data_IF_018202616853
#
_entry.id   IF_018202616853
#
_cell.length_a   1.000
_cell.length_b   1.000
_cell.length_c   1.000
_cell.angle_alpha   90.00
_cell.angle_beta   90.00
_cell.angle_gamma   90.00
#
_symmetry.space_group_name_H-M   'P 1'
#
loop_
_entity.id
_entity.type
_entity.pdbx_description
1 polymer ?
#
# COMPACT_ATOMS: atom_id res chain seq x y z
N UNK A 1 -2.50 38.01 -7.11
CA UNK A 1 -2.71 36.51 -7.87
C UNK A 1 -3.05 35.27 -7.47
N UNK A 2 -3.92 34.80 -8.15
CA UNK A 2 -4.58 33.91 -7.34
C UNK A 2 -4.64 32.62 -8.18
N UNK A 3 -4.51 31.37 -6.94
CA UNK A 3 -4.98 30.01 -7.65
C UNK A 3 -6.19 29.51 -8.45
N UNK A 4 -5.52 28.95 -9.49
CA UNK A 4 -6.72 28.52 -10.09
C UNK A 4 -7.14 27.11 -9.31
N UNK A 5 -8.49 26.79 -9.19
CA UNK A 5 -9.00 25.86 -8.43
C UNK A 5 -10.01 25.23 -8.73
N UNK A 6 -10.33 24.21 -8.81
CA UNK A 6 -11.66 22.94 -9.64
C UNK A 6 -12.26 22.59 -8.51
N UNK A 7 -14.23 22.65 -8.48
CA UNK A 7 -14.24 22.51 -7.42
C UNK A 7 -15.89 20.96 -7.89
N UNK A 8 -15.92 20.44 -7.10
CA UNK A 8 -16.73 19.51 -7.64
C UNK A 8 -17.64 19.50 -6.73
N UNK A 9 -19.37 19.70 -6.85
CA UNK A 9 -20.27 19.88 -5.71
C UNK A 9 -21.37 21.18 -6.10
N UNK A 10 -22.09 21.46 -4.73
CA UNK A 10 -22.88 22.50 -4.79
C UNK A 10 -22.01 23.97 -4.13
N UNK A 11 -22.33 25.25 -4.75
CA UNK A 11 -21.32 26.70 -4.48
C UNK A 11 -21.61 26.79 -2.47
N UNK A 12 -22.34 26.12 -2.05
CA UNK A 12 -22.19 26.35 -0.64
C UNK A 12 -21.57 25.33 0.16
N UNK A 13 -20.85 23.91 -0.44
CA UNK A 13 -20.09 23.16 0.07
C UNK A 13 -19.30 22.89 -0.84
N UNK A 14 -18.31 23.64 -1.18
CA UNK A 14 -17.18 22.97 -2.82
C UNK A 14 -16.51 22.21 -2.00
N UNK A 15 -16.03 21.12 -2.54
CA UNK A 15 -15.23 19.88 -2.55
C UNK A 15 -13.85 20.22 -3.63
N UNK A 16 -12.61 20.81 -3.25
CA UNK A 16 -11.87 21.45 -3.84
C UNK A 16 -11.09 19.94 -4.21
N UNK A 17 -11.34 19.40 -5.25
CA UNK A 17 -10.49 18.08 -6.23
C UNK A 17 -9.37 18.91 -6.78
N UNK A 18 -8.76 19.77 -7.46
CA UNK A 18 -7.27 20.29 -8.10
C UNK A 18 -7.08 21.74 -7.72
N UNK A 19 -5.90 21.74 -6.89
CA UNK A 19 -5.46 23.43 -6.76
C UNK A 19 -4.06 23.57 -7.62
N UNK A 20 -4.08 24.54 -8.40
CA UNK A 20 -2.02 24.90 -8.59
C UNK A 20 -2.34 26.06 -7.63
N UNK A 21 -1.14 26.14 -6.54
CA UNK A 21 -0.35 26.67 -6.63
C UNK A 21 -0.35 28.28 -6.71
N UNK A 22 0.04 28.97 -6.33
CA UNK A 22 0.90 30.56 -7.10
C UNK A 22 2.28 30.32 -7.07
N UNK A 23 3.00 28.93 -6.18
CA UNK A 23 4.40 28.79 -6.12
C UNK A 23 4.35 27.54 -7.51
N UNK A 24 3.12 27.38 -8.57
CA UNK A 24 3.33 26.41 -9.44
C UNK A 24 2.87 24.89 -8.89
N UNK A 25 2.62 24.57 -7.87
CA UNK A 25 2.36 23.03 -7.15
C UNK A 25 1.23 22.95 -7.88
N UNK A 26 1.12 21.71 -7.61
CA UNK A 26 -0.91 20.42 -7.94
C UNK A 26 -0.89 19.93 -6.51
N UNK A 27 -2.28 20.50 -5.73
CA UNK A 27 -2.84 19.96 -4.91
C UNK A 27 -4.01 18.89 -5.53
N UNK A 28 -4.09 18.10 -5.41
CA UNK A 28 -4.87 16.87 -5.24
C UNK A 28 -5.44 15.85 -3.82
N UNK A 29 -6.35 16.60 -2.98
CA UNK A 29 -6.78 16.26 -1.71
C UNK A 29 -7.19 14.82 -1.85
N UNK A 30 -8.07 14.58 -3.08
CA UNK A 30 -8.87 13.13 -2.82
C UNK A 30 -8.21 12.24 -4.04
N UNK A 31 -6.81 12.50 -4.46
CA UNK A 31 -6.47 11.29 -4.53
C UNK A 31 -6.14 10.31 -4.02
N UNK A 32 -6.76 9.07 -4.25
CA UNK A 32 -6.15 8.15 -3.31
C UNK A 32 -4.53 7.57 -2.82
N UNK A 33 -4.33 7.54 -1.79
CA UNK A 33 -3.02 7.34 -1.24
C UNK A 33 -3.01 6.76 0.23
N UNK A 34 -2.25 5.77 0.45
CA UNK A 34 -2.25 5.26 1.64
C UNK A 34 -0.61 4.51 1.77
N UNK A 35 0.02 4.63 3.60
CA UNK A 35 0.64 3.87 3.89
C UNK A 35 0.69 3.51 4.83
N UNK A 36 0.39 1.98 5.45
CA UNK A 36 0.37 1.03 6.62
C UNK A 36 1.67 0.31 6.51
N UNK A 37 1.89 0.30 8.63
CA UNK A 37 3.06 -1.00 8.61
C UNK A 37 2.47 -1.74 10.21
N UNK A 38 2.55 -2.89 10.51
CA UNK A 38 2.73 -3.46 11.74
C UNK A 38 2.57 -2.62 12.87
N UNK A 39 1.86 -2.96 14.32
CA UNK A 39 1.84 -2.00 15.20
C UNK A 39 3.56 -3.32 16.00
N UNK A 40 3.22 -4.16 16.13
CA UNK A 40 4.03 -4.99 16.66
C UNK A 40 5.30 -5.52 15.69
N UNK A 41 6.71 -4.94 16.50
CA UNK A 41 7.86 -5.27 16.25
C UNK A 41 8.42 -6.47 16.39
N UNK A 42 7.72 -7.57 16.32
CA UNK A 42 8.59 -8.89 16.74
C UNK A 42 7.61 -9.64 15.20
N UNK A 43 7.97 -10.89 15.28
CA UNK A 43 7.06 -11.79 14.20
C UNK A 43 5.97 -11.32 14.02
N UNK A 44 5.04 -10.30 13.26
CA UNK A 44 3.91 -10.11 13.01
C UNK A 44 3.52 -10.88 11.85
N UNK A 45 4.35 -11.25 10.91
CA UNK A 45 3.27 -11.90 9.72
C UNK A 45 3.94 -13.64 9.85
N UNK A 46 2.73 -14.41 9.69
CA UNK A 46 3.33 -15.80 9.53
C UNK A 46 2.83 -16.21 7.58
N UNK A 47 3.40 -17.51 7.39
CA UNK A 47 3.29 -17.80 6.60
C UNK A 47 2.00 -18.70 5.91
N UNK A 48 1.41 -18.36 4.47
CA UNK A 48 0.24 -18.50 4.19
C UNK A 48 -0.57 -17.57 4.45
N UNK A 49 -0.88 -16.19 4.47
CA UNK A 49 -1.28 -14.91 5.13
C UNK A 49 -1.49 -13.92 4.29
N UNK A 50 -2.80 -13.12 4.07
CA UNK A 50 -2.27 -11.81 3.84
C UNK A 50 -1.85 -11.31 5.02
N UNK A 51 -0.61 -10.13 5.00
CA UNK A 51 -0.33 -9.18 5.81
C UNK A 51 -1.15 -8.81 6.29
N UNK A 52 -1.48 -8.33 7.37
CA UNK A 52 -2.89 -7.31 8.05
C UNK A 52 -1.90 -6.18 8.81
N UNK A 53 -1.87 -5.36 8.08
CA UNK A 53 -0.70 -4.17 8.81
C UNK A 53 -1.62 -3.34 9.39
N UNK A 54 -1.88 -3.03 10.38
CA UNK A 54 -2.65 -2.56 11.64
C UNK A 54 -2.80 -0.81 12.11
N UNK A 55 -1.69 -0.23 11.57
CA UNK A 55 -0.79 0.91 11.72
C UNK A 55 -1.47 1.46 10.86
N UNK A 56 -1.92 2.39 10.62
CA UNK A 56 -2.27 3.93 9.40
C UNK A 56 -1.38 4.90 9.98
N UNK A 57 0.16 5.36 8.78
CA UNK A 57 0.65 6.56 8.59
C UNK A 57 -0.48 7.32 8.00
N UNK A 58 -0.74 7.02 6.66
CA UNK A 58 -1.22 8.13 5.83
C UNK A 58 -3.03 6.59 4.93
N UNK A 59 -4.17 6.93 5.38
CA UNK A 59 -5.31 6.51 4.34
C UNK A 59 -6.21 7.56 3.99
N UNK A 60 -5.64 7.91 2.93
CA UNK A 60 -6.66 9.25 1.91
C UNK A 60 -7.75 8.36 1.74
N UNK A 61 -8.73 8.96 1.93
CA UNK A 61 -10.02 8.27 1.51
C UNK A 61 -10.23 7.42 2.02
N UNK A 62 -9.77 6.84 2.64
CA UNK A 62 -9.99 5.49 3.95
C UNK A 62 -10.57 4.67 2.70
N UNK A 63 -9.22 4.17 2.45
CA UNK A 63 -9.79 3.07 1.00
C UNK A 63 -8.81 1.82 1.20
N UNK A 64 -8.12 1.38 2.32
CA UNK A 64 -6.86 0.77 3.01
C UNK A 64 -8.00 -0.05 4.15
N UNK A 65 -8.40 -1.16 4.33
CA UNK A 65 -9.24 -1.65 5.75
C UNK A 65 -7.91 -2.66 6.34
N UNK A 66 -7.84 -2.27 7.52
CA UNK A 66 -6.62 -3.01 8.64
C UNK A 66 -6.90 -4.21 8.73
N UNK A 67 -7.97 -4.61 8.85
CA UNK A 67 -9.23 -5.58 9.74
C UNK A 67 -8.35 -6.59 8.49
N UNK A 68 -8.53 -6.63 7.37
CA UNK A 68 -7.87 -7.54 6.28
C UNK A 68 -6.85 -7.43 5.18
N UNK A 69 -6.07 -6.23 5.80
CA UNK A 69 -5.16 -6.05 5.27
C UNK A 69 -5.06 -5.56 3.20
N UNK A 70 -6.36 -4.96 3.06
CA UNK A 70 -6.53 -4.87 1.65
C UNK A 70 -7.22 -3.18 1.24
N UNK A 71 -6.31 -3.07 0.44
CA UNK A 71 -6.51 -1.62 -0.32
C UNK A 71 -7.63 -2.36 -1.45
N UNK A 72 -8.88 -1.10 -1.43
CA UNK A 72 -9.55 -1.69 -2.33
C UNK A 72 -9.75 -0.08 -2.95
N UNK A 73 -9.80 -0.22 -4.64
CA UNK A 73 -9.94 0.39 -5.36
C UNK A 73 -10.97 1.83 -5.73
N UNK A 74 -11.18 2.86 -5.38
CA UNK A 74 -12.69 3.39 -4.87
C UNK A 74 -13.05 3.84 -6.82
N UNK A 75 -12.00 3.98 -7.37
CA UNK A 75 -12.20 3.97 -8.90
C UNK A 75 -10.97 3.66 -10.04
N UNK A 76 -11.74 3.33 -11.04
CA UNK A 76 -10.22 2.67 -12.05
C UNK A 76 -9.35 3.72 -12.71
N UNK A 77 -8.69 3.02 -12.57
CA UNK A 77 -7.05 4.02 -12.54
C UNK A 77 -6.12 3.12 -12.82
N UNK A 78 -4.74 4.26 -12.83
CA UNK A 78 -3.40 3.16 -12.72
C UNK A 78 -2.83 3.23 -11.29
N UNK A 79 -2.65 2.58 -10.74
CA UNK A 79 -2.04 2.79 -9.39
C UNK A 79 -0.72 1.78 -8.84
N UNK A 80 0.22 2.36 -8.43
CA UNK A 80 1.59 2.05 -8.11
C UNK A 80 1.65 1.22 -6.40
N UNK A 81 1.85 -0.18 -6.22
CA UNK A 81 1.92 -0.25 -5.17
C UNK A 81 3.41 -0.68 -4.92
N UNK A 82 3.84 -0.96 -3.40
CA UNK A 82 5.27 -1.44 -2.76
C UNK A 82 4.92 -1.56 -1.92
N UNK A 83 5.36 -2.59 -1.22
CA UNK A 83 6.00 -3.39 -0.18
C UNK A 83 7.06 -3.67 -0.16
N UNK A 84 7.51 -3.07 1.48
CA UNK A 84 8.84 -3.73 2.01
C UNK A 84 8.55 -4.62 2.95
N UNK A 85 9.50 -5.54 3.38
CA UNK A 85 9.08 -6.88 4.76
C UNK A 85 10.59 -6.92 5.07
N UNK A 86 11.20 -6.74 6.44
CA UNK A 86 12.16 -7.32 6.61
C UNK A 86 11.89 -8.89 7.23
N UNK A 87 12.49 -9.98 6.40
CA UNK A 87 12.61 -11.49 7.38
C UNK A 87 12.92 -11.51 8.67
N UNK A 88 12.17 -11.88 9.29
CA UNK A 88 12.68 -12.51 11.49
C UNK A 88 13.82 -13.65 11.05
N UNK A 89 14.19 -13.83 10.50
CA UNK A 89 15.50 -14.35 10.63
C UNK A 89 15.33 -16.32 10.56
N UNK A 90 14.27 -16.22 11.23
CA UNK A 90 13.70 -18.17 11.45
C UNK A 90 13.73 -18.67 10.01
N UNK A 91 13.34 -18.03 8.86
CA UNK A 91 13.21 -18.95 7.65
C UNK A 91 13.71 -18.29 6.67
N UNK A 92 13.07 -19.05 5.09
CA UNK A 92 13.08 -17.97 4.13
C UNK A 92 12.00 -17.06 3.87
N UNK A 93 11.79 -15.88 4.12
CA UNK A 93 10.49 -15.03 3.61
C UNK A 93 10.50 -14.83 2.31
N UNK A 94 9.08 -15.22 1.77
CA UNK A 94 9.01 -14.47 0.58
C UNK A 94 7.32 -14.12 0.54
N UNK A 95 7.03 -12.92 -0.15
CA UNK A 95 5.80 -12.07 0.09
C UNK A 95 5.65 -11.18 -1.76
N UNK A 96 4.70 -11.58 -2.01
CA UNK A 96 4.03 -10.74 -3.50
C UNK A 96 2.80 -10.27 -3.79
N UNK A 97 2.77 -9.14 -4.34
CA UNK A 97 1.33 -8.53 -4.45
C UNK A 97 0.71 -8.98 -4.80
N UNK A 98 -1.22 -9.41 -4.67
CA UNK A 98 -2.03 -10.40 -5.27
C UNK A 98 -3.05 -9.16 -5.48
N UNK A 99 -4.20 -9.39 -6.81
CA UNK A 99 -4.70 -8.20 -7.18
C UNK A 99 -5.58 -9.73 -7.26
N UNK A 100 -6.84 -9.17 -6.46
CA UNK A 100 -8.26 -10.18 -6.28
C UNK A 100 -7.75 -11.47 -6.02
N UNK A 101 -6.79 -11.62 -4.88
CA UNK A 101 -6.91 -13.16 -4.58
C UNK A 101 -5.41 -13.79 -5.58
N UNK A 102 -5.41 -13.26 -6.42
CA UNK A 102 -4.36 -13.99 -7.59
C UNK A 102 -3.17 -13.33 -7.52
N UNK A 103 -1.74 -13.89 -7.71
CA UNK A 103 -0.42 -13.33 -7.52
C UNK A 103 -0.73 -12.12 -8.96
N UNK A 104 0.31 -11.36 -8.58
CA UNK A 104 0.70 -10.29 -9.93
C UNK A 104 1.91 -10.52 -10.30
N UNK A 105 2.06 -11.03 -11.62
CA UNK A 105 3.03 -11.77 -12.40
C UNK A 105 4.32 -11.02 -11.64
N UNK A 106 5.51 -10.95 -11.83
CA UNK A 106 6.72 -10.60 -10.99
C UNK A 106 6.51 -9.91 -9.92
N UNK A 107 5.84 -9.78 -9.41
CA UNK A 107 5.81 -9.21 -7.65
C UNK A 107 6.45 -10.09 -6.42
N UNK A 108 7.00 -11.39 -7.08
CA UNK A 108 7.21 -12.25 -6.01
C UNK A 108 9.00 -11.99 -5.40
N UNK A 109 9.07 -11.64 -4.12
CA UNK A 109 9.95 -11.56 -3.70
C UNK A 109 10.92 -12.43 -2.59
N UNK A 110 12.09 -12.93 -2.45
CA UNK A 110 12.39 -13.88 -1.42
C UNK A 110 13.52 -13.31 -0.98
N UNK A 111 13.87 -13.41 0.53
CA UNK A 111 14.88 -13.55 1.06
C UNK A 111 16.05 -14.63 1.44
N UNK A 112 17.34 -14.54 1.38
CA UNK A 112 17.90 -15.25 1.21
C UNK A 112 17.52 -16.77 2.57
N UNK A 113 18.20 -17.93 2.61
CA UNK A 113 17.59 -19.04 3.51
C UNK A 113 19.17 -18.53 4.44
N UNK A 114 18.84 -19.06 5.72
CA UNK A 114 19.64 -18.87 6.75
C UNK A 114 19.43 -18.81 8.12
N UNK A 115 19.40 -19.21 9.38
CA UNK A 115 19.24 -18.90 10.28
C UNK A 115 19.52 -17.59 10.93
N UNK A 116 19.06 -16.05 11.50
CA UNK A 116 19.50 -15.21 11.92
C UNK A 116 20.23 -14.21 10.80
N UNK A 117 19.87 -14.56 10.12
CA UNK A 117 19.91 -13.30 8.96
C UNK A 117 18.70 -12.77 8.47
N UNK A 118 18.74 -11.60 8.90
CA UNK A 118 17.39 -10.27 8.88
C UNK A 118 18.08 -9.46 7.44
N UNK A 119 16.56 -9.53 6.15
CA UNK A 119 17.32 -9.36 5.24
C UNK A 119 15.72 -8.81 4.73
N UNK A 120 15.99 -7.95 4.23
CA UNK A 120 14.50 -6.76 3.89
C UNK A 120 14.57 -6.71 2.37
N UNK A 121 13.48 -7.46 2.05
CA UNK A 121 12.85 -7.71 0.28
C UNK A 121 11.42 -5.96 0.06
N UNK A 122 12.52 -5.45 -1.09
CA UNK A 122 10.92 -5.15 -1.30
C UNK A 122 10.39 -5.51 -2.93
N UNK A 123 8.99 -5.38 -2.90
CA UNK A 123 8.47 -5.53 -4.27
C UNK A 123 7.04 -4.77 -4.32
N UNK A 124 7.38 -4.29 -6.03
CA UNK A 124 6.63 -3.28 -6.15
C UNK A 124 5.36 -3.43 -7.74
N UNK A 125 4.37 -3.00 -8.01
CA UNK A 125 3.95 -3.17 -9.12
C UNK A 125 3.25 -1.78 -9.09
N UNK A 126 3.06 -2.04 -10.73
CA UNK A 126 2.11 -0.50 -11.44
C UNK A 126 1.20 -1.57 -12.46
N UNK A 127 -0.30 -1.08 -11.52
CA UNK A 127 -1.67 -1.85 -11.59
C UNK A 127 -2.87 -1.01 -12.59
N UNK A 128 -3.32 -1.50 -13.94
CA UNK A 128 -4.38 -0.94 -13.82
C UNK A 128 -5.41 -1.72 -13.04
N UNK A 129 -6.61 -0.49 -12.22
CA UNK A 129 -7.07 -1.48 -11.43
C UNK A 129 -8.83 -0.95 -12.16
N UNK A 130 -9.74 -1.75 -11.95
CA UNK A 130 -11.42 -1.55 -11.86
C UNK A 130 -11.84 -0.66 -10.55
N UNK A 131 -13.20 -0.28 -10.77
CA UNK A 131 -13.09 0.19 -9.23
C UNK A 131 -13.48 -0.98 -8.31
N UNK A 132 -13.15 -1.16 -7.35
CA UNK A 132 -13.69 -2.55 -6.41
C UNK A 132 -12.78 -3.45 -6.17
N UNK A 133 -11.36 -3.50 -7.41
CA UNK A 133 -10.81 -4.26 -7.62
C UNK A 133 -9.76 -4.17 -6.23
N UNK A 134 -9.34 -5.21 -5.15
CA UNK A 134 -8.60 -4.84 -3.89
C UNK A 134 -7.15 -5.44 -4.31
N UNK A 135 -6.13 -5.06 -3.71
CA UNK A 135 -4.93 -5.67 -3.78
C UNK A 135 -3.82 -5.43 -2.09
N UNK A 136 -3.90 -6.50 -2.22
CA UNK A 136 -2.94 -7.20 -0.79
C UNK A 136 -1.75 -7.74 -1.37
N UNK A 137 -0.74 -7.76 0.29
CA UNK A 137 0.24 -8.59 0.59
C UNK A 137 -0.01 -10.06 0.99
N UNK A 138 0.61 -10.80 0.53
CA UNK A 138 0.51 -12.27 0.66
C UNK A 138 2.28 -12.91 0.66
N UNK A 139 2.22 -13.70 2.01
CA UNK A 139 3.04 -14.04 2.60
C UNK A 139 3.38 -15.42 2.59
N UNK A 140 3.62 -16.06 1.61
CA UNK A 140 4.13 -17.22 1.42
C UNK A 140 4.89 -18.29 2.09
N UNK A 141 5.56 -18.07 3.01
CA UNK A 141 6.70 -18.82 3.24
C UNK A 141 7.33 -17.82 4.43
N UNK A 142 7.88 -18.46 5.63
CA UNK A 142 8.59 -17.83 7.10
C UNK A 142 7.67 -16.79 7.49
N UNK A 143 8.43 -15.66 7.83
CA UNK A 143 7.66 -14.87 8.90
C UNK A 143 8.38 -13.70 8.31
N UNK A 144 7.64 -12.47 8.90
CA UNK A 144 8.43 -11.25 8.66
C UNK A 144 8.38 -10.17 10.41
N UNK A 145 9.46 -9.25 10.45
CA UNK A 145 8.77 -8.52 11.52
C UNK A 145 7.81 -6.87 11.19
N UNK A 146 6.89 -7.06 11.82
CA UNK A 146 6.06 -5.79 11.53
C UNK A 146 7.31 -4.30 12.22
N UNK A 147 6.23 -3.60 12.68
CA UNK A 147 6.86 -2.59 13.43
C UNK A 147 7.37 -1.28 12.14
N UNK A 148 8.60 -0.58 12.77
CA UNK A 148 8.90 -0.02 11.36
C UNK A 148 9.79 -1.00 10.49
N UNK A 149 9.94 -2.05 10.69
CA UNK A 149 10.52 -2.94 9.64
C UNK A 149 9.84 -3.47 8.11
N UNK A 150 8.54 -3.61 8.70
CA UNK A 150 7.49 -3.65 7.02
C UNK A 150 6.57 -2.65 6.93
N UNK A 151 6.49 -2.77 5.81
CA UNK A 151 5.12 -1.68 5.51
C UNK A 151 4.43 -1.71 4.00
N UNK A 152 3.23 -1.43 4.07
CA UNK A 152 2.45 -2.11 1.96
C UNK A 152 2.28 -0.14 1.92
N UNK A 153 2.34 0.70 0.93
CA UNK A 153 1.47 1.91 0.32
C UNK A 153 1.37 1.63 -0.71
N UNK A 154 0.18 2.33 -1.42
CA UNK A 154 0.21 2.89 -2.55
C UNK A 154 -0.39 3.94 -3.02
N UNK A 155 -0.78 4.33 -4.52
CA UNK A 155 -0.56 5.53 -4.68
C UNK A 155 -1.41 5.74 -5.99
N UNK A 156 -2.53 6.18 -6.14
CA UNK A 156 -3.27 6.22 -7.83
C UNK A 156 -1.96 7.29 -8.51
N UNK A 157 -1.93 7.04 -9.66
CA UNK A 157 -1.00 7.40 -10.47
C UNK A 157 -1.59 8.51 -11.69
N UNK A 158 -3.50 8.04 -11.35
CA UNK A 158 -4.39 8.84 -12.92
C UNK A 158 -5.14 7.60 -13.48
#
# INVERSE_FOLDING_TARGET
>A
YGNVRIFTGSYSSPNMNFRVTTLGTVHQPNQPAFLVRDSNSSSAFGANAYADFDTVILNRGNHYNTSNGRFTAPIAGTYLFISLMLSNGSNRLFHEIRLNGSQVAGTRTESGTGAGQYQSNTTQAILELAKGDWVAIHVGSGGAYGGSYSNFSGYLLG
#
